data_IF_648214515818
#
_entry.id   IF_648214515818
#
_cell.length_a   1.000
_cell.length_b   1.000
_cell.length_c   1.000
_cell.angle_alpha   90.00
_cell.angle_beta   90.00
_cell.angle_gamma   90.00
#
_symmetry.space_group_name_H-M   'P 1'
#
loop_
_entity.id
_entity.type
_entity.pdbx_description
1 polymer ?
#
# COMPACT_ATOMS: atom_id res chain seq x y z
N UNK A 1 36.67 -1.11 -10.40
CA UNK A 1 35.91 -0.22 -10.43
C UNK A 1 35.04 -0.57 -9.02
N UNK A 2 36.11 0.52 -8.31
CA UNK A 2 35.00 0.89 -6.80
C UNK A 2 33.85 1.87 -6.78
N UNK A 3 32.90 0.71 -6.58
CA UNK A 3 31.76 1.85 -6.74
C UNK A 3 32.02 3.03 -5.23
N UNK A 4 30.96 4.58 -5.30
CA UNK A 4 30.93 5.02 -4.57
C UNK A 4 30.51 4.38 -3.15
N UNK A 5 31.38 4.28 -2.01
CA UNK A 5 30.44 3.60 -0.52
C UNK A 5 29.19 4.24 -0.09
N UNK A 6 28.48 3.39 0.41
CA UNK A 6 27.17 3.85 0.80
C UNK A 6 27.18 4.98 1.70
N UNK A 7 26.26 5.71 2.46
CA UNK A 7 26.40 6.82 3.48
C UNK A 7 26.64 5.77 5.12
N UNK A 8 26.21 4.51 4.49
CA UNK A 8 26.34 3.53 6.07
C UNK A 8 27.60 3.51 6.04
N UNK A 9 28.79 2.84 4.74
CA UNK A 9 29.66 2.01 5.08
C UNK A 9 30.86 3.56 5.21
N UNK A 10 30.53 4.64 5.25
CA UNK A 10 31.28 5.54 5.49
C UNK A 10 31.25 6.23 6.93
N UNK A 11 29.73 5.71 7.06
CA UNK A 11 29.42 6.28 8.99
C UNK A 11 30.06 4.95 9.35
N UNK A 12 30.29 3.66 9.53
CA UNK A 12 31.34 2.47 10.01
C UNK A 12 32.43 2.65 10.21
N UNK A 13 33.16 2.94 8.90
CA UNK A 13 34.53 4.02 8.79
C UNK A 13 34.78 5.03 9.60
N UNK A 14 33.80 5.67 9.83
CA UNK A 14 34.11 7.15 10.98
C UNK A 14 33.82 6.35 12.34
N UNK A 15 33.17 5.37 12.55
CA UNK A 15 32.79 5.05 13.51
C UNK A 15 34.26 3.98 14.22
N UNK A 16 34.70 3.26 12.71
CA UNK A 16 36.31 2.69 13.52
C UNK A 16 37.34 3.58 13.71
N UNK A 17 37.34 4.92 13.02
CA UNK A 17 38.31 6.13 13.25
C UNK A 17 38.53 6.54 14.54
N UNK A 18 36.98 6.85 14.95
CA UNK A 18 36.52 8.11 16.13
C UNK A 18 37.12 6.61 16.95
N UNK A 19 37.05 5.53 17.51
CA UNK A 19 37.13 4.41 18.22
C UNK A 19 39.02 4.67 17.93
N UNK A 20 39.56 5.05 17.27
CA UNK A 20 40.98 4.77 16.67
C UNK A 20 41.92 6.12 17.41
N UNK A 21 41.06 7.19 17.75
CA UNK A 21 41.34 8.34 17.61
C UNK A 21 41.45 8.79 19.30
N UNK A 22 40.95 7.59 20.20
CA UNK A 22 40.87 7.63 21.42
C UNK A 22 42.01 7.77 22.47
N UNK A 23 43.08 8.51 21.99
CA UNK A 23 43.50 9.52 23.29
C UNK A 23 43.08 10.40 23.69
N UNK A 24 42.26 10.06 24.36
CA UNK A 24 42.12 11.48 25.76
C UNK A 24 40.83 12.13 25.91
N UNK A 25 40.46 12.58 27.15
CA UNK A 25 39.43 13.15 27.03
C UNK A 25 37.94 13.68 26.53
N UNK A 26 38.91 14.48 25.52
CA UNK A 26 38.31 15.28 24.82
C UNK A 26 37.88 14.12 23.71
N UNK A 27 38.73 13.22 23.47
CA UNK A 27 38.32 12.25 22.67
C UNK A 27 37.15 11.33 22.89
N UNK A 28 37.08 11.11 23.66
CA UNK A 28 35.72 10.30 24.11
C UNK A 28 34.75 11.12 24.40
N UNK A 29 34.78 12.36 24.88
CA UNK A 29 33.40 13.29 24.39
C UNK A 29 33.19 13.31 23.05
N UNK A 30 33.93 13.41 22.22
CA UNK A 30 33.59 13.39 20.46
C UNK A 30 33.25 12.34 19.79
N UNK A 31 33.78 11.18 20.23
CA UNK A 31 33.41 9.79 20.14
C UNK A 31 31.99 9.25 20.40
N UNK A 32 32.07 10.09 21.72
CA UNK A 32 30.23 9.65 22.02
C UNK A 32 29.48 10.39 21.36
N UNK A 33 29.57 12.01 21.07
CA UNK A 33 28.56 12.79 20.67
C UNK A 33 28.44 12.13 18.99
N UNK A 34 29.59 11.71 18.06
CA UNK A 34 29.43 11.21 16.92
C UNK A 34 28.63 9.72 17.03
N UNK A 35 28.80 8.75 17.68
CA UNK A 35 28.13 8.10 17.88
C UNK A 35 26.31 7.80 18.06
N UNK A 36 26.40 8.93 18.74
CA UNK A 36 25.03 9.07 19.31
C UNK A 36 24.68 9.72 17.35
N UNK A 37 25.37 10.68 17.35
CA UNK A 37 24.72 11.30 15.52
C UNK A 37 24.75 9.97 14.68
N UNK A 38 25.35 9.21 14.44
CA UNK A 38 24.78 8.13 13.40
C UNK A 38 24.02 7.05 13.88
N UNK A 39 23.32 7.32 15.45
CA UNK A 39 22.58 6.21 15.63
C UNK A 39 21.73 7.02 14.37
N UNK A 40 21.42 8.05 15.15
CA UNK A 40 20.22 9.14 15.09
C UNK A 40 20.04 9.16 12.81
N UNK A 41 20.73 9.09 12.66
CA UNK A 41 21.21 9.22 10.99
C UNK A 41 20.85 7.80 10.59
N UNK A 42 21.06 6.54 11.09
CA UNK A 42 20.83 5.19 10.88
C UNK A 42 19.62 4.74 11.10
N UNK A 43 18.96 5.32 12.12
CA UNK A 43 17.30 5.37 11.85
C UNK A 43 16.28 5.82 10.97
N UNK A 44 16.64 7.26 10.70
CA UNK A 44 16.32 7.60 9.31
C UNK A 44 16.54 6.86 7.73
N UNK A 45 17.80 6.43 7.85
CA UNK A 45 18.12 5.72 6.50
C UNK A 45 17.07 4.05 6.85
N UNK A 46 16.96 3.68 7.75
CA UNK A 46 16.49 2.38 7.64
C UNK A 46 15.29 2.83 7.55
N UNK A 47 14.32 3.86 8.34
CA UNK A 47 12.90 4.38 7.33
C UNK A 47 12.99 4.70 6.26
N UNK A 48 13.91 5.04 5.91
CA UNK A 48 13.68 5.53 3.81
C UNK A 48 13.59 4.50 3.49
N UNK A 49 14.61 3.27 3.79
CA UNK A 49 14.90 2.13 3.21
C UNK A 49 13.28 1.26 3.20
N UNK A 50 13.07 1.59 4.42
CA UNK A 50 11.30 1.15 4.70
C UNK A 50 10.41 1.86 3.62
N UNK A 51 10.01 2.69 3.55
CA UNK A 51 9.56 3.64 2.45
C UNK A 51 9.79 3.14 0.63
N UNK A 52 11.38 3.11 0.62
CA UNK A 52 11.59 2.69 -0.85
C UNK A 52 11.23 1.33 -1.37
N UNK A 53 11.33 0.19 -0.04
CA UNK A 53 10.97 -0.86 0.01
C UNK A 53 8.71 -0.94 -0.46
N UNK A 54 8.57 0.07 0.20
CA UNK A 54 6.82 -0.21 -0.27
C UNK A 54 6.68 0.90 -1.86
N UNK A 55 7.21 1.71 -2.07
CA UNK A 55 7.71 2.29 -3.27
C UNK A 55 7.74 1.57 -4.29
N UNK A 56 8.38 0.67 -4.07
CA UNK A 56 8.88 -0.40 -5.15
C UNK A 56 8.04 -1.45 -5.25
N UNK A 57 7.40 -1.87 -4.22
CA UNK A 57 6.11 -2.96 -4.55
C UNK A 57 5.42 -2.66 -4.78
N UNK A 58 5.09 -0.82 -5.15
CA UNK A 58 3.94 -0.41 -5.49
C UNK A 58 3.74 -0.27 -7.25
N UNK A 59 5.31 0.28 -7.22
CA UNK A 59 5.43 0.21 -8.87
C UNK A 59 5.58 -1.22 -9.59
N UNK A 60 5.88 -2.02 -8.80
CA UNK A 60 6.05 -3.62 -10.01
C UNK A 60 4.49 -3.87 -10.03
N UNK A 61 3.73 -3.05 -9.67
CA UNK A 61 2.03 -3.63 -10.05
C UNK A 61 1.79 -2.88 -10.72
N UNK A 62 0.75 -3.43 -11.70
CA UNK A 62 0.43 -3.38 -13.16
C UNK A 62 -0.35 -1.73 -12.92
N UNK A 63 -0.56 -0.52 -14.16
CA UNK A 63 -1.31 0.30 -13.58
C UNK A 63 -1.02 1.19 -12.28
N UNK A 64 0.16 0.76 -11.36
CA UNK A 64 0.65 1.57 -10.47
C UNK A 64 1.20 3.25 -10.98
N UNK A 65 0.40 3.92 -10.26
CA UNK A 65 1.51 5.34 -10.39
C UNK A 65 2.88 5.46 -10.03
N UNK A 66 3.98 6.28 -11.07
CA UNK A 66 4.58 6.12 -11.03
C UNK A 66 5.39 6.79 -9.66
N UNK A 67 6.21 6.77 -9.29
CA UNK A 67 6.48 7.37 -7.40
C UNK A 67 7.66 8.37 -7.50
N UNK A 68 7.84 9.40 -7.78
CA UNK A 68 9.27 10.14 -7.52
C UNK A 68 10.57 10.03 -6.05
N UNK A 69 11.22 8.62 -7.25
CA UNK A 69 12.38 8.54 -6.52
C UNK A 69 13.81 9.69 -6.01
N UNK A 70 13.45 10.94 -7.15
CA UNK A 70 14.44 11.63 -7.09
C UNK A 70 14.93 12.38 -6.02
N UNK A 71 16.53 12.60 -5.72
CA UNK A 71 16.57 12.82 -4.70
C UNK A 71 17.20 12.12 -3.35
N UNK A 72 16.71 11.29 -3.51
CA UNK A 72 17.31 9.69 -2.60
C UNK A 72 18.43 9.65 -1.91
N UNK A 73 20.02 10.66 -3.17
CA UNK A 73 21.34 10.69 -2.32
C UNK A 73 21.19 12.15 -2.22
N UNK A 74 20.21 12.61 -1.88
CA UNK A 74 20.29 14.48 -1.30
C UNK A 74 20.72 14.36 0.07
N UNK A 75 21.68 15.01 0.43
CA UNK A 75 22.68 15.25 1.60
C UNK A 75 23.88 14.54 1.17
N UNK A 76 23.68 13.17 1.05
CA UNK A 76 24.92 12.31 0.68
C UNK A 76 26.28 13.28 0.53
N UNK A 77 26.26 14.29 -0.87
CA UNK A 77 27.57 14.36 -1.54
C UNK A 77 27.95 15.39 -0.85
N UNK A 78 27.05 16.07 0.02
CA UNK A 78 27.47 17.14 0.84
C UNK A 78 28.35 16.38 2.17
N UNK A 79 27.38 15.85 2.95
CA UNK A 79 27.79 14.67 3.85
C UNK A 79 29.27 14.37 3.62
N UNK A 80 29.59 13.85 2.53
CA UNK A 80 30.89 12.76 2.54
C UNK A 80 31.59 14.53 1.80
N UNK A 81 31.74 15.10 1.33
CA UNK A 81 32.73 15.92 1.19
C UNK A 81 32.85 16.66 2.87
N UNK A 82 32.88 16.58 3.65
CA UNK A 82 33.11 16.42 5.18
C UNK A 82 33.99 15.68 5.79
N UNK A 83 33.39 14.28 5.31
CA UNK A 83 34.02 13.64 5.53
C UNK A 83 35.58 13.11 5.11
N UNK A 84 35.44 13.95 3.86
CA UNK A 84 37.06 13.20 3.24
C UNK A 84 37.93 14.58 3.63
N UNK A 85 37.76 15.60 4.42
CA UNK A 85 38.61 16.86 5.00
C UNK A 85 39.54 16.84 5.92
N UNK A 86 39.98 15.23 6.48
CA UNK A 86 40.95 14.39 6.91
C UNK A 86 40.31 14.69 8.89
N UNK A 87 38.93 15.92 9.01
CA UNK A 87 38.89 15.78 10.18
C UNK A 87 36.80 14.89 10.58
N UNK A 88 36.37 14.97 11.80
CA UNK A 88 35.54 14.74 11.95
C UNK A 88 33.87 15.81 11.58
N UNK A 89 33.18 14.84 10.96
CA UNK A 89 31.90 15.97 10.66
C UNK A 89 31.83 16.80 11.90
N UNK A 90 31.57 18.11 11.88
CA UNK A 90 30.57 19.41 12.36
C UNK A 90 29.18 18.47 12.79
N UNK A 91 28.37 18.99 13.63
CA UNK A 91 27.36 18.64 14.08
C UNK A 91 26.15 18.96 13.21
N UNK A 92 26.25 20.41 12.40
CA UNK A 92 26.08 20.78 11.59
C UNK A 92 25.42 20.23 10.28
N UNK A 93 26.95 19.20 9.73
CA UNK A 93 26.52 18.07 8.85
C UNK A 93 25.73 17.25 9.23
N UNK A 94 26.05 16.47 9.97
CA UNK A 94 24.75 15.41 10.70
C UNK A 94 23.53 15.95 10.69
N UNK A 95 22.93 17.08 11.29
CA UNK A 95 21.63 17.70 11.35
C UNK A 95 21.32 17.59 9.65
N UNK A 96 22.23 18.74 9.11
CA UNK A 96 21.15 18.80 7.78
C UNK A 96 21.19 17.49 6.87
N UNK A 97 22.20 16.55 7.12
CA UNK A 97 22.24 14.91 6.28
C UNK A 97 20.95 14.64 7.25
N UNK A 98 20.65 14.22 8.26
CA UNK A 98 19.52 14.06 8.95
C UNK A 98 18.02 14.47 8.61
N UNK A 99 18.00 15.83 8.46
CA UNK A 99 17.01 16.50 8.02
C UNK A 99 16.80 16.19 6.46
N UNK A 100 17.70 16.14 5.36
CA UNK A 100 17.84 15.61 4.18
C UNK A 100 16.97 14.25 4.33
N UNK A 101 17.43 13.55 4.69
CA UNK A 101 17.38 11.72 4.54
C UNK A 101 15.48 11.76 5.22
N UNK A 102 15.60 12.70 6.10
CA UNK A 102 13.97 12.36 7.22
C UNK A 102 12.83 13.36 5.71
N UNK A 103 13.05 14.36 5.26
CA UNK A 103 12.32 15.05 4.50
C UNK A 103 12.41 14.08 3.09
N UNK A 104 13.13 13.38 2.46
CA UNK A 104 12.89 12.62 1.70
C UNK A 104 12.25 11.01 1.71
N UNK A 105 12.41 10.65 3.02
CA UNK A 105 11.46 9.49 3.52
C UNK A 105 10.09 10.23 3.89
N UNK A 106 9.93 10.90 4.09
CA UNK A 106 8.62 11.85 4.47
C UNK A 106 7.78 11.84 3.10
N UNK A 107 8.73 12.43 2.17
CA UNK A 107 8.07 12.47 0.75
C UNK A 107 7.35 10.92 0.11
N UNK A 108 8.34 10.32 -0.04
CA UNK A 108 8.20 9.06 -0.17
C UNK A 108 6.92 7.98 0.26
N UNK A 109 6.63 8.31 1.80
CA UNK A 109 5.91 7.73 2.59
C UNK A 109 4.59 8.33 1.71
N UNK A 110 4.58 9.99 1.53
CA UNK A 110 3.28 10.36 0.87
C UNK A 110 3.21 10.31 -0.08
N UNK A 111 3.94 10.14 -1.34
CA UNK A 111 3.78 9.53 -2.59
C UNK A 111 3.12 8.34 -2.82
N UNK A 112 3.72 7.54 -1.59
CA UNK A 112 3.57 6.26 -2.14
C UNK A 112 1.99 5.69 -1.05
N UNK A 113 1.25 6.52 -0.20
CA UNK A 113 0.09 6.50 0.37
C UNK A 113 -0.65 7.33 -0.87
N UNK A 114 -0.92 8.52 -1.36
CA UNK A 114 -0.87 8.43 -2.12
C UNK A 114 -1.34 7.57 -4.12
N UNK A 115 -0.26 7.18 -4.01
CA UNK A 115 -0.25 5.75 -5.06
C UNK A 115 -0.85 4.91 -5.13
N UNK A 116 -0.76 4.49 -3.67
CA UNK A 116 -1.88 3.13 -2.62
C UNK A 116 -3.13 3.56 -3.08
N UNK A 117 -3.63 4.74 -2.58
CA UNK A 117 -5.21 5.06 -2.62
C UNK A 117 -5.49 4.87 -4.07
N UNK A 118 -4.74 5.65 -5.36
CA UNK A 118 -5.13 6.00 -6.55
C UNK A 118 -5.24 4.05 -6.96
N UNK A 119 -4.08 3.14 -7.32
CA UNK A 119 -4.04 2.25 -7.27
C UNK A 119 -5.26 1.36 -6.87
N UNK A 120 -5.70 1.45 -5.57
CA UNK A 120 -6.59 0.35 -4.94
C UNK A 120 -7.87 0.98 -5.75
N UNK A 121 -8.07 2.58 -5.54
CA UNK A 121 -9.56 2.75 -6.28
C UNK A 121 -9.96 1.91 -7.33
N UNK A 122 -8.77 2.15 -8.58
CA UNK A 122 -8.66 1.95 -9.66
C UNK A 122 -8.84 0.66 -10.36
N UNK A 123 -8.43 -0.14 -9.07
CA UNK A 123 -8.20 -1.48 -9.17
C UNK A 123 -9.52 -2.24 -9.11
N UNK A 124 -10.57 -1.75 -7.61
CA UNK A 124 -11.82 -1.93 -7.00
C UNK A 124 -12.95 -1.51 -8.31
N UNK A 125 -12.62 -0.23 -8.68
CA UNK A 125 -13.63 0.39 -9.86
C UNK A 125 -13.43 -0.49 -11.24
N UNK A 126 -12.74 -1.26 -11.35
CA UNK A 126 -12.27 -1.66 -12.56
C UNK A 126 -13.24 -3.36 -12.63
N UNK A 127 -13.61 -4.26 -11.35
CA UNK A 127 -13.96 -5.54 -11.22
C UNK A 127 -15.60 -5.20 -11.72
N UNK A 128 -15.91 -6.17 -12.09
CA UNK A 128 -17.58 -6.32 -12.63
C UNK A 128 -17.99 -7.13 -11.97
N UNK A 129 -18.46 -6.64 -10.19
CA UNK A 129 -19.13 -6.70 -9.11
C UNK A 129 -20.43 -7.24 -9.44
N UNK A 130 -21.08 -6.44 -10.80
CA UNK A 130 -22.52 -7.52 -10.79
C UNK A 130 -22.32 -8.56 -11.47
N UNK A 131 -21.29 -9.40 -12.03
CA UNK A 131 -21.07 -10.65 -12.15
C UNK A 131 -21.38 -11.64 -10.80
N UNK A 132 -21.00 -11.21 -9.81
CA UNK A 132 -20.96 -11.59 -8.26
C UNK A 132 -22.53 -12.55 -8.52
N UNK A 133 -23.78 -12.13 -8.59
CA UNK A 133 -24.64 -12.50 -8.75
C UNK A 133 -25.19 -13.83 -9.73
N UNK A 134 -24.24 -14.01 -10.73
CA UNK A 134 -24.05 -15.48 -11.39
C UNK A 134 -23.58 -16.53 -11.05
N UNK A 135 -22.73 -15.82 -9.82
CA UNK A 135 -21.75 -17.21 -9.38
C UNK A 135 -22.88 -18.50 -8.50
N UNK A 136 -22.24 -19.52 -7.77
CA UNK A 136 -23.07 -20.28 -7.09
C UNK A 136 -22.54 -19.72 -5.69
N UNK A 137 -23.95 -20.16 -4.30
CA UNK A 137 -24.16 -19.91 -3.74
C UNK A 137 -22.76 -19.43 -2.93
N UNK A 138 -21.86 -20.55 -2.95
CA UNK A 138 -20.59 -20.57 -1.89
C UNK A 138 -19.43 -20.03 -2.41
N UNK A 139 -19.32 -19.71 -3.89
CA UNK A 139 -18.58 -18.68 -4.69
C UNK A 139 -19.27 -17.15 -4.44
N UNK A 140 -20.19 -17.06 -4.02
CA UNK A 140 -20.74 -15.61 -4.11
C UNK A 140 -20.03 -14.90 -3.25
N UNK A 141 -20.34 -16.14 -1.55
CA UNK A 141 -19.81 -15.66 -0.67
C UNK A 141 -18.02 -15.38 -0.11
N UNK A 142 -17.48 -16.20 -1.23
CA UNK A 142 -16.16 -16.02 -1.00
C UNK A 142 -15.47 -14.68 -2.04
N UNK A 143 -16.80 -14.26 -3.00
CA UNK A 143 -16.58 -12.65 -3.46
C UNK A 143 -16.79 -12.06 -2.76
N UNK A 144 -17.67 -12.09 -1.97
CA UNK A 144 -18.09 -10.87 -1.18
C UNK A 144 -17.28 -10.95 0.06
N UNK A 145 -16.59 -11.99 0.35
CA UNK A 145 -15.33 -11.82 1.83
C UNK A 145 -14.43 -11.05 0.70
N UNK A 146 -13.92 -11.52 -0.64
CA UNK A 146 -12.58 -11.02 -0.98
C UNK A 146 -13.24 -9.52 -1.18
N UNK A 147 -13.89 -9.13 -2.07
CA UNK A 147 -14.03 -7.61 -2.12
C UNK A 147 -14.05 -7.08 -0.46
N UNK A 148 -14.46 -7.16 0.74
CA UNK A 148 -14.49 -6.73 1.41
C UNK A 148 -12.90 -6.41 2.26
N UNK A 149 -13.07 -7.92 1.92
CA UNK A 149 -11.20 -7.65 2.73
C UNK A 149 -10.35 -6.21 1.77
N UNK A 150 -10.64 -6.62 0.13
CA UNK A 150 -10.35 -5.42 -0.67
C UNK A 150 -10.43 -3.83 0.10
N UNK A 151 -11.80 -3.80 0.33
CA UNK A 151 -12.47 -2.60 0.46
C UNK A 151 -11.68 -2.17 1.94
N UNK A 152 -11.64 -2.94 2.70
CA UNK A 152 -10.56 -2.87 3.99
C UNK A 152 -9.60 -2.48 4.05
N UNK A 153 -8.48 -3.47 3.29
CA UNK A 153 -7.15 -3.01 2.69
C UNK A 153 -6.91 -1.87 1.96
N UNK A 154 -7.76 -1.01 1.12
CA UNK A 154 -7.52 0.07 0.37
C UNK A 154 -8.04 1.09 1.22
N UNK A 155 -8.82 0.95 2.83
CA UNK A 155 -9.13 2.46 3.34
C UNK A 155 -7.47 2.23 4.82
N UNK A 156 -6.49 1.50 4.82
CA UNK A 156 -5.28 1.21 5.78
C UNK A 156 -4.49 2.14 5.38
N UNK A 157 -4.31 3.19 6.55
CA UNK A 157 -3.73 4.04 6.67
C UNK A 157 -1.88 4.00 6.37
N UNK A 158 -1.37 3.13 7.08
CA UNK A 158 -0.34 2.90 6.27
C UNK A 158 -0.31 1.29 6.00
N UNK A 159 0.22 1.76 4.61
CA UNK A 159 0.31 0.71 3.64
C UNK A 159 1.65 -0.23 4.07
N UNK A 160 2.07 -1.24 3.56
CA UNK A 160 3.63 -2.18 3.95
C UNK A 160 3.44 -2.57 2.54
N UNK A 161 4.93 -2.92 2.30
CA UNK A 161 4.97 -4.12 1.08
C UNK A 161 4.36 -5.49 1.07
N UNK A 162 3.92 -6.38 2.63
CA UNK A 162 2.81 -7.24 2.59
C UNK A 162 1.47 -6.78 2.35
N UNK A 163 1.31 -5.81 2.76
CA UNK A 163 0.01 -5.34 2.35
C UNK A 163 -0.74 -5.30 0.96
N UNK A 164 0.70 -4.98 0.15
CA UNK A 164 0.35 -4.29 -1.60
C UNK A 164 0.16 -5.77 -2.20
N UNK A 165 1.05 -6.71 -1.63
CA UNK A 165 1.04 -8.40 -2.33
C UNK A 165 -0.18 -8.98 -2.28
N UNK A 166 -0.89 -8.69 -0.71
CA UNK A 166 -1.74 -9.59 -0.31
C UNK A 166 -3.00 -8.99 -1.06
N UNK A 167 -3.01 -8.01 -0.94
CA UNK A 167 -4.21 -7.24 -2.00
C UNK A 167 -4.18 -7.38 -3.48
N UNK A 168 -2.79 -7.04 -4.14
CA UNK A 168 -2.68 -7.72 -5.69
C UNK A 168 -3.10 -8.96 -5.71
N UNK A 169 -2.54 -10.59 -4.98
CA UNK A 169 -3.80 -11.92 -4.73
C UNK A 169 -4.94 -11.85 -4.61
N UNK A 170 -5.41 -10.67 -3.98
CA UNK A 170 -6.95 -11.12 -3.30
C UNK A 170 -7.93 -10.49 -4.73
N UNK A 171 -7.33 -9.25 -5.47
CA UNK A 171 -7.93 -8.76 -6.53
C UNK A 171 -7.74 -9.96 -7.19
N UNK A 172 -6.53 -10.09 -7.66
CA UNK A 172 -6.81 -10.96 -8.96
C UNK A 172 -7.28 -12.78 -8.93
N UNK A 173 -7.55 -12.87 -7.80
CA UNK A 173 -8.61 -14.05 -7.24
C UNK A 173 -9.52 -13.36 -7.61
N UNK A 174 -10.47 -12.43 -6.70
CA UNK A 174 -11.56 -12.02 -7.14
C UNK A 174 -11.94 -11.67 -8.62
N UNK A 175 -11.08 -11.29 -9.22
CA UNK A 175 -11.27 -11.06 -10.92
C UNK A 175 -11.06 -12.34 -11.78
N UNK A 176 -10.44 -12.87 -11.31
CA UNK A 176 -10.58 -14.55 -11.80
C UNK A 176 -11.51 -15.22 -11.25
N UNK A 177 -12.49 -14.88 -10.58
CA UNK A 177 -13.66 -15.80 -9.98
C UNK A 177 -14.64 -15.03 -10.65
N UNK A 178 -14.72 -13.44 -10.43
CA UNK A 178 -15.63 -13.13 -11.32
C UNK A 178 -15.80 -12.86 -13.20
N UNK A 179 -14.84 -13.39 -13.73
CA UNK A 179 -14.53 -13.93 -15.04
C UNK A 179 -15.04 -15.08 -15.42
N UNK A 180 -14.91 -15.92 -14.51
CA UNK A 180 -16.01 -17.64 -14.99
C UNK A 180 -17.51 -16.89 -14.74
N UNK A 181 -17.99 -16.36 -14.21
CA UNK A 181 -19.32 -16.28 -14.32
C UNK A 181 -20.07 -15.37 -15.29
N UNK A 182 -20.87 -15.43 -16.38
CA UNK A 182 -21.39 -14.86 -17.04
C UNK A 182 -22.02 -13.67 -16.98
N UNK A 183 -21.88 -12.46 -17.53
CA UNK A 183 -22.43 -11.02 -17.32
C UNK A 183 -24.10 -11.22 -16.89
N UNK A 184 -24.90 -10.24 -16.13
CA UNK A 184 -26.54 -10.68 -15.90
C UNK A 184 -26.76 -10.12 -16.72
N UNK A 185 -28.27 -10.29 -17.08
CA UNK A 185 -29.44 -9.63 -17.63
C UNK A 185 -29.53 -8.49 -17.54
N UNK A 186 -29.49 -7.23 -18.28
CA UNK A 186 -29.64 -6.23 -17.46
C UNK A 186 -30.60 -5.89 -16.97
N UNK A 187 -32.07 -6.42 -16.78
CA UNK A 187 -32.80 -6.67 -16.54
C UNK A 187 -33.09 -6.99 -14.95
N UNK A 188 -31.81 -8.23 -14.98
CA UNK A 188 -32.05 -9.18 -13.89
C UNK A 188 -30.89 -8.16 -12.85
N UNK A 189 -29.93 -7.32 -13.10
CA UNK A 189 -29.16 -6.20 -12.18
C UNK A 189 -30.33 -5.01 -12.11
N UNK A 190 -31.29 -4.67 -13.04
CA UNK A 190 -32.77 -4.07 -12.62
C UNK A 190 -33.37 -4.37 -11.51
N UNK A 191 -33.97 -5.61 -11.04
CA UNK A 191 -34.47 -6.58 -10.50
C UNK A 191 -33.79 -6.39 -9.18
N UNK A 192 -32.54 -6.67 -9.21
CA UNK A 192 -32.06 -7.10 -7.91
C UNK A 192 -31.39 -5.48 -7.09
N UNK A 193 -31.05 -4.54 -7.88
CA UNK A 193 -31.01 -3.12 -7.16
C UNK A 193 -32.43 -3.05 -6.41
N UNK A 194 -33.42 -3.01 -7.35
CA UNK A 194 -34.71 -2.41 -6.66
C UNK A 194 -35.16 -3.20 -5.62
N UNK A 195 -34.93 -5.06 -4.88
CA UNK A 195 -35.05 -5.59 -4.28
C UNK A 195 -33.54 -5.16 -3.22
N UNK A 196 -32.87 -5.04 -3.69
CA UNK A 196 -31.58 -4.42 -2.61
C UNK A 196 -31.83 -3.00 -2.47
N UNK A 197 -32.46 -2.04 -2.79
CA UNK A 197 -33.30 -0.53 -2.12
C UNK A 197 -33.78 -0.30 -0.79
N UNK A 198 -34.16 -1.59 -0.01
CA UNK A 198 -35.04 -1.12 1.05
C UNK A 198 -36.03 -1.14 1.15
N UNK A 199 -36.65 -0.40 -0.22
CA UNK A 199 -38.42 -0.32 -0.21
C UNK A 199 -38.92 -1.58 0.05
N UNK A 200 -39.98 -1.68 0.73
CA UNK A 200 -40.36 -3.18 0.46
C UNK A 200 -41.34 -2.72 -0.70
N UNK A 201 -41.47 -4.09 -1.04
CA UNK A 201 -42.07 -4.50 -2.50
C UNK A 201 -43.03 -5.66 -1.98
N UNK A 202 -44.19 -4.74 -3.17
CA UNK A 202 -45.49 -5.58 -3.01
C UNK A 202 -45.09 -6.68 -3.88
N UNK A 203 -45.77 -8.10 -3.53
CA UNK A 203 -46.13 -9.32 -4.20
C UNK A 203 -46.38 -8.76 -5.98
N UNK A 204 -47.42 -8.04 -5.67
CA UNK A 204 -48.04 -7.40 -7.14
C UNK A 204 -46.70 -6.45 -8.13
N UNK A 205 -46.51 -5.85 -7.65
CA UNK A 205 -45.19 -4.98 -7.80
C UNK A 205 -43.90 -5.99 -8.58
N UNK A 206 -43.86 -7.68 -8.42
CA UNK A 206 -42.82 -8.35 -8.73
C UNK A 206 -43.62 -9.28 -9.84
N UNK A 207 -43.47 -9.07 -11.54
CA UNK A 207 -44.25 -9.91 -12.38
C UNK A 207 -43.54 -11.22 -12.62
N UNK A 208 -44.48 -12.02 -13.18
CA UNK A 208 -43.85 -13.23 -13.68
C UNK A 208 -42.83 -13.39 -14.34
N UNK A 209 -42.85 -12.25 -15.41
CA UNK A 209 -41.44 -12.53 -15.81
C UNK A 209 -40.07 -12.05 -15.39
N UNK A 210 -40.12 -11.52 -14.15
CA UNK A 210 -39.63 -11.38 -13.35
C UNK A 210 -38.50 -12.42 -12.20
N UNK A 211 -39.88 -13.11 -11.79
CA UNK A 211 -39.98 -14.69 -11.35
C UNK A 211 -38.95 -15.47 -12.21
N UNK A 212 -39.23 -15.70 -13.34
CA UNK A 212 -39.36 -16.22 -14.22
C UNK A 212 -38.03 -15.72 -14.71
N UNK A 213 -37.14 -14.88 -14.52
CA UNK A 213 -35.93 -14.68 -14.83
C UNK A 213 -35.04 -15.03 -13.82
N UNK A 214 -35.26 -15.28 -12.31
CA UNK A 214 -35.22 -15.21 -10.97
C UNK A 214 -34.50 -16.72 -11.11
N UNK A 215 -35.55 -17.85 -11.77
CA UNK A 215 -35.40 -18.73 -11.92
C UNK A 215 -34.68 -19.64 -12.97
N UNK A 216 -34.66 -18.90 -13.80
CA UNK A 216 -33.67 -18.88 -15.30
C UNK A 216 -32.11 -18.84 -14.74
N UNK A 217 -31.94 -17.59 -13.72
CA UNK A 217 -30.26 -17.76 -13.44
C UNK A 217 -30.18 -18.39 -12.10
N UNK A 218 -31.49 -19.30 -11.39
CA UNK A 218 -30.72 -19.86 -10.34
C UNK A 218 -31.07 -19.08 -8.76
N UNK A 219 -31.47 -17.73 -9.29
CA UNK A 219 -31.52 -17.04 -7.47
C UNK A 219 -33.14 -17.17 -6.84
N UNK A 220 -33.61 -17.88 -7.78
CA UNK A 220 -34.64 -17.99 -6.92
C UNK A 220 -34.91 -18.58 -4.70
N UNK A 221 -33.67 -19.50 -4.96
CA UNK A 221 -33.75 -20.34 -3.84
C UNK A 221 -32.90 -19.17 -3.50
N UNK A 222 -32.43 -18.15 -2.98
CA UNK A 222 -31.90 -17.23 -2.29
C UNK A 222 -32.76 -15.86 -1.91
N UNK A 223 -34.46 -16.09 -1.93
CA UNK A 223 -34.98 -15.28 -2.17
C UNK A 223 -36.19 -15.34 -1.44
N UNK A 224 -36.27 -14.59 -0.17
CA UNK A 224 -37.76 -15.13 0.71
C UNK A 224 -38.82 -13.88 0.55
N UNK A 225 -40.11 -14.48 0.20
CA UNK A 225 -41.17 -14.38 0.27
C UNK A 225 -41.73 -14.03 1.44
N UNK A 226 -42.00 -12.38 2.18
CA UNK A 226 -42.41 -12.30 3.35
C UNK A 226 -43.54 -11.64 3.67
N UNK A 227 -44.96 -12.37 4.05
CA UNK A 227 -46.09 -11.65 4.44
C UNK A 227 -45.92 -10.44 5.39
N UNK A 228 -46.60 -9.12 5.17
CA UNK A 228 -46.26 -7.96 5.39
C UNK A 228 -47.14 -7.75 6.94
N UNK A 229 -46.58 -7.85 8.41
CA UNK A 229 -47.46 -7.74 9.23
C UNK A 229 -47.39 -6.17 9.46
N UNK A 230 -49.13 -6.50 10.12
CA UNK A 230 -49.42 -4.67 10.30
C UNK A 230 -49.06 -4.47 11.39
#
# INVERSE_FOLDING_TARGET
>A
MSGPLSVLQKAERLQAEARRLNEGAKGEEEARRISERIIVLRTHLVTLQRHLRIARSLMTQPASPDIDLSGIDSGLAAFSRQCEGGGLPPNAAFTRASTAVQKTAQRIAQDSQEAWRQWTQTQLTELELARQVMLSIGEQSRAKSLHQDLVKAARTAEVDASAITLFANAHAELAELLSTAPAPPPELQTLLDRLASGTSQLLKDITDAEIALLRQCQLDGDLEVRRRRA
#
